data_IF_679041301165
#
_entry.id   IF_679041301165
#
_cell.length_a   1.000
_cell.length_b   1.000
_cell.length_c   1.000
_cell.angle_alpha   90.00
_cell.angle_beta   90.00
_cell.angle_gamma   90.00
#
_symmetry.space_group_name_H-M   'P 1'
#
loop_
_entity.id
_entity.type
_entity.pdbx_description
1 polymer ?
#
# COMPACT_ATOMS: atom_id res chain seq x y z
N UNK A 1 -29.24 -26.15 12.84
CA UNK A 1 -29.23 -24.53 12.41
C UNK A 1 -27.83 -24.24 12.49
N UNK A 2 -26.58 -24.18 12.32
CA UNK A 2 -25.39 -23.50 12.74
C UNK A 2 -25.48 -22.68 12.27
N UNK A 3 -25.88 -21.39 12.59
CA UNK A 3 -25.33 -19.51 12.47
C UNK A 3 -23.74 -19.75 12.47
N UNK A 4 -23.31 -20.10 11.60
CA UNK A 4 -21.83 -20.43 11.44
C UNK A 4 -21.67 -19.01 11.46
N UNK A 5 -20.98 -17.83 12.45
CA UNK A 5 -20.42 -16.59 12.38
C UNK A 5 -19.76 -16.70 11.09
N UNK A 6 -20.40 -15.85 10.12
CA UNK A 6 -19.66 -15.28 8.90
C UNK A 6 -19.02 -14.38 9.34
N UNK A 7 -18.80 -13.82 10.18
CA UNK A 7 -17.96 -12.14 10.69
C UNK A 7 -16.62 -12.57 11.06
N UNK A 8 -16.60 -13.86 11.18
CA UNK A 8 -14.85 -13.79 11.52
C UNK A 8 -13.36 -13.79 10.46
N UNK A 9 -13.88 -14.09 9.15
CA UNK A 9 -13.42 -14.19 7.87
C UNK A 9 -12.62 -12.44 7.32
N UNK A 10 -13.22 -11.73 8.04
CA UNK A 10 -13.26 -10.28 7.04
C UNK A 10 -12.06 -9.26 7.01
N UNK A 11 -10.91 -10.18 7.64
CA UNK A 11 -9.07 -9.78 8.14
C UNK A 11 -8.21 -10.71 7.36
N UNK A 12 -9.33 -11.82 6.46
CA UNK A 12 -8.04 -12.26 5.62
C UNK A 12 -8.26 -11.77 3.80
N UNK A 13 -8.18 -9.74 4.46
CA UNK A 13 -8.16 -9.19 2.85
C UNK A 13 -6.30 -9.16 3.16
N UNK A 14 -5.86 -9.66 1.98
CA UNK A 14 -4.25 -9.87 1.63
C UNK A 14 -4.23 -8.09 1.33
N UNK A 15 -4.41 -7.30 1.63
CA UNK A 15 -3.67 -6.12 1.53
C UNK A 15 -2.32 -5.98 2.26
N UNK A 16 -1.38 -5.63 1.59
CA UNK A 16 -0.23 -4.90 1.77
C UNK A 16 -0.29 -4.07 3.50
N UNK A 17 -0.16 -4.07 4.28
CA UNK A 17 -0.06 -3.20 5.72
C UNK A 17 0.79 -2.26 5.12
N UNK A 18 -0.02 -0.81 5.89
CA UNK A 18 1.06 0.15 5.74
C UNK A 18 1.96 -0.17 6.67
N UNK A 19 2.35 -0.61 7.27
CA UNK A 19 3.41 -1.24 8.44
C UNK A 19 4.12 -1.83 7.70
N UNK A 20 3.99 -2.64 6.81
CA UNK A 20 5.34 -3.50 6.05
C UNK A 20 5.91 -3.09 4.97
N UNK A 21 5.11 -1.85 4.06
CA UNK A 21 5.54 -1.03 3.00
C UNK A 21 6.92 0.07 4.22
N UNK A 22 6.75 0.42 5.03
CA UNK A 22 7.80 1.12 5.81
C UNK A 22 8.89 -0.57 6.42
N UNK A 23 9.14 -1.16 5.84
CA UNK A 23 10.03 -2.23 6.24
C UNK A 23 10.59 -2.28 5.10
N UNK A 24 10.25 -2.44 3.52
CA UNK A 24 10.13 -2.96 2.62
C UNK A 24 10.85 -1.60 1.63
N UNK A 25 12.21 -2.09 0.97
CA UNK A 25 13.09 -1.37 0.43
C UNK A 25 13.10 -1.24 -1.29
N UNK A 26 13.54 -0.46 -1.60
CA UNK A 26 13.79 -0.09 -3.19
C UNK A 26 15.17 -1.16 -3.70
N UNK A 27 15.17 -1.93 -4.57
CA UNK A 27 16.95 -2.85 -4.66
C UNK A 27 17.42 -1.96 -4.90
N UNK A 28 17.21 -0.88 -5.66
CA UNK A 28 18.05 0.10 -6.47
C UNK A 28 18.56 1.34 -5.53
N UNK A 29 17.63 2.24 -4.43
CA UNK A 29 18.11 2.98 -4.10
C UNK A 29 18.27 3.16 -2.85
N UNK A 30 18.12 1.76 -2.47
CA UNK A 30 17.68 0.90 -0.65
C UNK A 30 16.83 2.47 -0.14
N UNK A 31 15.65 3.06 -0.59
CA UNK A 31 14.99 3.68 -0.16
C UNK A 31 13.35 2.91 0.25
N UNK A 32 12.71 3.57 1.32
CA UNK A 32 11.66 2.74 1.48
C UNK A 32 10.65 2.83 0.16
N UNK A 33 9.62 1.92 0.20
CA UNK A 33 8.52 1.78 -0.92
C UNK A 33 7.36 2.39 -0.33
N UNK A 34 5.93 2.44 -1.32
CA UNK A 34 5.38 3.24 -0.90
C UNK A 34 4.01 1.96 -1.50
N UNK A 35 3.36 1.54 -1.19
CA UNK A 35 2.19 0.85 -1.46
C UNK A 35 1.37 1.65 -2.32
N UNK A 36 0.57 1.37 -3.13
CA UNK A 36 -0.47 2.11 -3.93
C UNK A 36 -1.95 1.13 -4.46
N UNK A 37 -2.64 1.09 -3.39
CA UNK A 37 -4.10 0.41 -3.76
C UNK A 37 -4.76 0.18 -4.99
N UNK A 38 -4.66 1.71 -5.54
CA UNK A 38 -4.97 1.60 -7.15
C UNK A 38 -4.83 0.62 -8.17
N UNK A 39 -3.05 0.59 -8.19
CA UNK A 39 -2.58 -0.18 -9.41
C UNK A 39 -2.05 -1.18 -8.62
N UNK A 40 -2.27 -1.27 -7.15
CA UNK A 40 -1.69 -2.94 -6.56
C UNK A 40 -0.12 -2.88 -6.71
N UNK A 41 0.52 -1.73 -6.72
CA UNK A 41 2.01 -1.63 -7.02
C UNK A 41 2.62 -0.90 -5.84
N UNK A 42 4.55 -1.12 -5.30
CA UNK A 42 5.33 -0.78 -4.84
C UNK A 42 5.69 0.45 -5.49
N UNK A 43 5.44 1.58 -4.77
CA UNK A 43 6.38 2.82 -5.73
C UNK A 43 7.49 3.57 -4.79
N UNK A 44 8.78 3.64 -5.80
CA UNK A 44 9.41 4.51 -5.36
C UNK A 44 9.72 5.75 -5.80
N UNK A 45 9.46 6.53 -4.87
CA UNK A 45 9.23 8.31 -4.74
C UNK A 45 10.53 8.65 -5.23
N UNK A 46 12.19 7.68 -4.96
CA UNK A 46 13.51 8.08 -5.19
C UNK A 46 13.67 7.95 -6.36
N UNK A 47 13.06 7.46 -7.30
CA UNK A 47 13.66 7.19 -8.50
C UNK A 47 12.53 7.20 -9.58
N UNK A 48 11.33 7.24 -9.12
CA UNK A 48 9.87 7.13 -10.13
C UNK A 48 9.59 6.03 -10.35
N UNK A 49 10.09 4.91 -9.91
CA UNK A 49 9.40 3.54 -10.53
C UNK A 49 8.71 2.88 -9.52
N UNK A 50 8.17 1.80 -10.31
CA UNK A 50 6.48 1.13 -9.75
C UNK A 50 7.20 -0.42 -10.10
N UNK A 51 6.71 -0.80 -9.02
CA UNK A 51 6.91 -2.58 -8.85
C UNK A 51 5.74 -3.34 -8.73
N UNK A 52 5.63 -4.18 -9.39
CA UNK A 52 4.08 -5.14 -9.25
C UNK A 52 3.99 -6.08 -8.10
N UNK A 53 3.07 -6.18 -7.62
CA UNK A 53 2.64 -6.94 -6.55
C UNK A 53 1.93 -8.44 -7.35
N UNK A 54 2.41 -9.66 -7.61
CA UNK A 54 1.91 -10.91 -7.45
C UNK A 54 1.33 -11.53 -6.89
N UNK A 55 0.09 -12.05 -6.74
CA UNK A 55 -0.28 -13.53 -5.87
C UNK A 55 -0.30 -13.34 -4.59
N UNK A 56 -0.17 -12.06 -4.36
CA UNK A 56 0.65 -10.86 -2.53
C UNK A 56 1.38 -10.98 -2.67
N UNK A 57 2.60 -11.37 -3.85
CA UNK A 57 3.96 -10.96 -3.49
C UNK A 57 5.09 -9.94 -4.70
N UNK A 58 5.42 -9.18 -3.62
CA UNK A 58 6.20 -8.08 -4.30
C UNK A 58 7.24 -8.88 -5.29
N UNK A 59 7.35 -7.97 -6.40
CA UNK A 59 8.71 -8.69 -7.66
C UNK A 59 9.07 -6.88 -7.32
N UNK A 60 10.56 -7.43 -6.67
CA UNK A 60 11.42 -6.33 -6.48
C UNK A 60 12.38 -6.41 -7.49
N UNK A 61 12.22 -7.12 -8.73
CA UNK A 61 13.49 -7.66 -9.91
C UNK A 61 13.74 -5.71 -10.61
N UNK A 62 14.85 -5.68 -10.41
CA UNK A 62 15.04 -4.40 -11.23
C UNK A 62 14.65 -4.12 -12.98
N UNK A 63 14.33 -5.33 -13.44
CA UNK A 63 14.50 -5.39 -14.70
C UNK A 63 12.38 -4.97 -14.61
N UNK A 64 12.29 -5.80 -13.89
CA UNK A 64 10.32 -5.30 -13.81
C UNK A 64 9.78 -4.03 -13.64
N UNK A 65 10.97 -3.32 -12.90
CA UNK A 65 10.54 -2.05 -12.38
C UNK A 65 10.13 -1.13 -13.68
N UNK A 66 8.70 -0.52 -13.92
CA UNK A 66 8.24 0.35 -14.50
C UNK A 66 8.37 1.77 -14.05
N UNK A 67 8.62 2.67 -14.79
CA UNK A 67 9.16 4.61 -15.00
C UNK A 67 7.44 4.71 -14.78
N UNK A 68 6.88 5.10 -13.66
CA UNK A 68 5.70 6.09 -13.25
C UNK A 68 6.16 7.54 -13.42
N UNK A 69 5.63 8.43 -14.33
CA UNK A 69 5.30 9.65 -14.70
C UNK A 69 4.66 10.04 -13.53
N UNK A 70 5.48 11.38 -13.01
CA UNK A 70 4.83 12.13 -11.80
C UNK A 70 3.70 12.35 -11.04
N UNK A 71 2.71 12.22 -12.07
CA UNK A 71 1.51 12.80 -11.79
C UNK A 71 0.63 12.17 -10.96
N UNK A 72 0.87 11.09 -9.71
CA UNK A 72 -0.01 10.03 -9.19
C UNK A 72 0.47 11.25 -7.65
N UNK A 73 1.02 12.12 -7.26
CA UNK A 73 1.66 12.85 -6.18
C UNK A 73 0.33 12.99 -5.55
N UNK A 74 -0.81 12.93 -5.36
CA UNK A 74 -2.52 13.12 -4.56
C UNK A 74 -3.24 12.34 -4.68
N UNK A 75 -3.30 11.39 -3.50
CA UNK A 75 -4.13 10.87 -2.29
C UNK A 75 -3.36 9.81 -1.27
N UNK A 76 -3.03 10.63 -0.43
CA UNK A 76 -3.99 10.09 1.00
C UNK A 76 -3.57 11.17 2.54
N UNK A 77 -3.68 11.90 2.21
CA UNK A 77 -4.20 12.83 3.38
C UNK A 77 -5.14 12.70 4.51
N UNK A 78 -6.23 11.76 3.80
CA UNK A 78 -8.10 11.66 4.46
C UNK A 78 -7.91 10.92 5.07
N UNK A 79 -7.68 10.57 6.52
CA UNK A 79 -8.09 10.19 7.51
C UNK A 79 -7.19 9.88 8.98
N UNK A 80 -7.07 11.20 9.70
CA UNK A 80 -7.02 11.20 10.78
C UNK A 80 -8.09 12.36 10.93
N UNK A 81 -9.09 11.69 12.13
CA UNK A 81 -10.27 11.94 12.73
C UNK A 81 -10.05 12.78 13.55
N UNK A 82 -10.41 13.89 13.36
CA UNK A 82 -10.78 15.37 14.11
C UNK A 82 -12.39 15.49 14.27
N UNK A 83 -13.06 14.50 14.78
CA UNK A 83 -14.40 14.53 15.17
C UNK A 83 -14.23 14.38 17.17
N UNK A 84 -14.09 15.38 17.49
CA UNK A 84 -14.23 15.55 19.12
C UNK A 84 -15.18 16.90 19.38
N UNK A 85 -16.34 16.62 19.59
CA UNK A 85 -17.53 17.34 20.52
C UNK A 85 -17.24 18.66 20.64
N UNK A 86 -18.55 19.34 19.73
CA UNK A 86 -19.06 20.65 20.21
C UNK A 86 -19.71 20.54 21.98
N UNK A 87 -19.55 22.21 22.73
CA UNK A 87 -20.35 22.23 23.99
C UNK A 87 -20.04 23.54 23.84
N UNK A 88 -21.12 24.47 23.48
CA UNK A 88 -21.24 25.98 24.34
C UNK A 88 -23.20 25.48 23.85
#
# INVERSE_FOLDING_TARGET
MVKASLILFKDAGLGFCKSLSQILVCPLSKQPLRYSEETNSLISDAIGVSFPIEDGIPCLVPMDGKIIEADDMRNTDDAADLSSKNNQ
#
